data_IF_156691637939
#
_entry.id   IF_156691637939
#
_cell.length_a   1.000
_cell.length_b   1.000
_cell.length_c   1.000
_cell.angle_alpha   90.00
_cell.angle_beta   90.00
_cell.angle_gamma   90.00
#
_symmetry.space_group_name_H-M   'P 1'
#
loop_
_entity.id
_entity.type
_entity.pdbx_description
1 polymer ?
#
# COMPACT_ATOMS: atom_id res chain seq x y z
N UNK A 1 -37.22 -5.88 -8.96
CA UNK A 1 -38.43 -4.61 -9.25
C UNK A 1 -37.13 -3.30 -9.82
N UNK A 2 -37.39 -2.92 -10.75
CA UNK A 2 -36.95 -1.38 -11.50
C UNK A 2 -37.50 0.09 -10.73
N UNK A 3 -36.76 1.35 -10.39
CA UNK A 3 -37.63 2.53 -10.81
C UNK A 3 -39.24 2.76 -10.87
N UNK A 4 -38.97 2.07 -12.47
CA UNK A 4 -39.89 1.84 -13.11
C UNK A 4 -41.30 1.35 -12.63
N UNK A 5 -41.20 0.04 -12.03
CA UNK A 5 -42.06 -0.70 -11.18
C UNK A 5 -42.58 0.49 -10.07
N UNK A 6 -42.00 0.62 -9.31
CA UNK A 6 -41.96 1.65 -8.24
C UNK A 6 -42.96 2.65 -8.64
N UNK A 7 -42.48 3.36 -9.91
CA UNK A 7 -43.24 4.51 -10.33
C UNK A 7 -44.60 4.56 -10.42
N UNK A 8 -44.65 2.96 -10.88
CA UNK A 8 -45.92 2.81 -11.90
C UNK A 8 -47.02 2.34 -10.03
N UNK A 9 -46.55 1.56 -9.91
CA UNK A 9 -47.16 1.56 -8.69
C UNK A 9 -47.41 2.18 -7.62
N UNK A 10 -46.80 3.55 -7.57
CA UNK A 10 -46.45 4.62 -6.42
C UNK A 10 -47.45 5.78 -7.21
N UNK A 11 -48.34 5.44 -8.33
CA UNK A 11 -48.70 6.25 -9.11
C UNK A 11 -48.18 7.66 -8.97
N UNK A 12 -46.53 7.85 -9.85
CA UNK A 12 -46.15 8.95 -9.83
C UNK A 12 -44.96 8.76 -11.12
N UNK A 13 -44.38 10.34 -10.91
CA UNK A 13 -43.29 10.00 -12.23
C UNK A 13 -42.09 9.29 -11.98
N UNK A 14 -41.02 8.67 -12.71
CA UNK A 14 -39.98 7.90 -12.19
C UNK A 14 -38.98 9.55 -11.43
N UNK A 15 -38.85 10.68 -12.02
CA UNK A 15 -38.28 11.84 -11.40
C UNK A 15 -38.94 12.10 -10.00
N UNK A 16 -40.19 12.07 -9.61
CA UNK A 16 -40.83 11.90 -8.55
C UNK A 16 -40.15 10.84 -7.51
N UNK A 17 -40.44 9.39 -7.76
CA UNK A 17 -39.54 8.38 -6.63
C UNK A 17 -37.91 8.71 -6.50
N UNK A 18 -37.45 9.25 -7.79
CA UNK A 18 -35.64 9.35 -7.38
C UNK A 18 -36.18 10.68 -6.84
N UNK A 19 -36.82 11.61 -7.10
CA UNK A 19 -36.63 12.70 -5.20
C UNK A 19 -36.77 12.54 -4.02
N UNK A 20 -37.35 11.47 -4.06
CA UNK A 20 -38.25 10.70 -2.43
C UNK A 20 -37.22 9.78 -1.68
N UNK A 21 -36.56 9.25 -2.48
CA UNK A 21 -35.22 8.83 -2.23
C UNK A 21 -33.34 9.52 -2.14
N UNK A 22 -34.08 10.31 -3.06
CA UNK A 22 -32.57 11.35 -2.60
C UNK A 22 -32.94 12.09 -1.55
N UNK A 23 -34.14 12.17 -0.67
CA UNK A 23 -34.53 13.07 0.07
C UNK A 23 -34.75 14.86 -0.56
N UNK A 24 -35.29 15.15 -1.72
CA UNK A 24 -34.90 16.32 -2.09
C UNK A 24 -36.22 17.06 -1.82
N UNK A 25 -36.22 18.35 -1.72
CA UNK A 25 -37.12 19.63 -1.71
C UNK A 25 -38.16 19.51 -2.56
N UNK A 26 -39.46 19.49 -2.08
CA UNK A 26 -40.18 20.16 -3.01
C UNK A 26 -41.14 18.86 -3.46
N UNK A 27 -41.43 17.52 -2.50
CA UNK A 27 -42.43 16.59 -2.78
C UNK A 27 -43.39 16.94 -1.81
N UNK A 28 -44.95 17.07 -1.79
CA UNK A 28 -46.04 16.79 -1.11
C UNK A 28 -45.91 15.47 0.03
N UNK A 29 -46.18 15.41 1.18
CA UNK A 29 -45.34 14.51 2.31
C UNK A 29 -46.65 13.24 1.55
N UNK A 30 -48.08 13.90 1.76
CA UNK A 30 -48.92 12.58 1.11
C UNK A 30 -48.13 11.43 -0.07
N UNK A 31 -47.08 12.40 -1.16
CA UNK A 31 -46.31 11.80 -2.01
C UNK A 31 -45.50 10.98 -1.68
N UNK A 32 -44.44 11.27 -0.70
CA UNK A 32 -43.41 11.05 0.06
C UNK A 32 -43.52 9.64 0.64
N UNK A 33 -44.59 9.84 1.38
CA UNK A 33 -45.15 8.37 2.46
C UNK A 33 -45.60 7.47 1.53
N UNK A 34 -46.62 7.62 0.59
CA UNK A 34 -47.05 6.43 -0.51
C UNK A 34 -45.95 6.27 -1.04
N UNK A 35 -44.95 7.31 -2.00
CA UNK A 35 -43.87 6.37 -2.28
C UNK A 35 -43.02 5.25 -1.74
N UNK A 36 -42.96 5.87 -0.22
CA UNK A 36 -41.73 5.12 0.67
C UNK A 36 -42.85 4.06 1.22
N UNK A 37 -43.88 3.84 1.32
CA UNK A 37 -44.90 2.57 1.61
C UNK A 37 -44.13 1.53 0.45
N UNK A 38 -44.13 2.19 -1.09
CA UNK A 38 -43.91 0.95 -1.84
C UNK A 38 -42.51 0.59 -1.95
N UNK A 39 -41.38 1.26 -1.49
CA UNK A 39 -40.68 0.93 -1.53
C UNK A 39 -39.60 0.01 -0.64
N UNK A 40 -40.74 0.07 0.55
CA UNK A 40 -40.24 -0.48 1.86
C UNK A 40 -41.21 -1.88 1.75
N UNK A 41 -41.90 -1.88 0.89
CA UNK A 41 -43.29 -2.98 0.30
C UNK A 41 -42.16 -3.95 -0.12
N UNK A 42 -41.59 -3.34 -1.39
CA UNK A 42 -40.75 -4.41 -2.21
C UNK A 42 -38.79 -4.39 -1.60
N UNK A 43 -38.39 -3.69 -0.83
CA UNK A 43 -37.20 -3.96 -0.23
C UNK A 43 -36.43 -3.15 -1.23
N UNK A 44 -36.74 -1.68 -2.00
CA UNK A 44 -36.36 -1.99 -3.22
C UNK A 44 -34.68 -0.86 -2.65
N UNK A 45 -33.93 -0.98 -2.83
CA UNK A 45 -32.68 -0.71 -2.54
C UNK A 45 -32.01 0.08 -4.00
N UNK A 46 -31.89 1.26 -4.21
CA UNK A 46 -31.59 2.24 -5.69
C UNK A 46 -30.32 1.64 -5.65
N UNK A 47 -30.15 0.80 -7.15
CA UNK A 47 -28.63 0.69 -7.33
C UNK A 47 -27.64 1.87 -7.49
N UNK A 48 -26.71 1.40 -7.26
CA UNK A 48 -25.05 2.58 -7.41
C UNK A 48 -25.15 3.14 -8.53
N UNK A 49 -25.65 2.29 -9.57
CA UNK A 49 -25.37 3.06 -10.73
C UNK A 49 -26.38 3.69 -11.38
N UNK A 50 -28.10 3.43 -10.52
CA UNK A 50 -28.98 4.38 -11.18
C UNK A 50 -28.83 5.72 -10.29
N UNK A 51 -27.92 5.80 -8.73
CA UNK A 51 -27.70 7.24 -8.01
C UNK A 51 -26.78 7.71 -8.72
N UNK A 52 -25.29 7.10 -9.50
CA UNK A 52 -24.77 7.69 -10.34
C UNK A 52 -24.73 8.21 -11.43
N UNK A 53 -25.78 7.50 -12.21
CA UNK A 53 -26.36 8.46 -13.58
C UNK A 53 -26.88 9.86 -13.21
N UNK A 54 -27.77 9.74 -12.20
CA UNK A 54 -28.34 10.87 -11.81
C UNK A 54 -27.25 12.18 -11.45
N UNK A 55 -26.27 11.41 -10.30
CA UNK A 55 -25.12 12.44 -10.05
C UNK A 55 -24.02 12.45 -10.72
N UNK A 56 -23.72 12.08 -11.71
CA UNK A 56 -22.71 11.86 -12.83
C UNK A 56 -21.76 11.33 -11.91
N UNK A 57 -21.57 11.00 -10.94
CA UNK A 57 -20.68 10.28 -9.65
C UNK A 57 -20.70 8.55 -9.81
N UNK A 58 -19.92 8.09 -9.59
CA UNK A 58 -19.62 6.71 -9.37
C UNK A 58 -19.84 6.48 -8.29
N UNK A 59 -19.38 6.97 -7.25
CA UNK A 59 -19.36 6.46 -5.96
C UNK A 59 -17.85 5.54 -5.43
N UNK A 60 -16.98 5.29 -6.60
CA UNK A 60 -16.07 4.22 -6.68
C UNK A 60 -14.79 4.42 -6.71
N UNK A 61 -14.00 4.14 -6.08
CA UNK A 61 -12.35 4.29 -6.31
C UNK A 61 -11.88 2.45 -6.49
N UNK A 62 -11.04 2.85 -7.28
CA UNK A 62 -10.12 1.81 -7.89
C UNK A 62 -9.06 1.82 -6.88
N UNK A 63 -8.45 0.47 -6.00
CA UNK A 63 -6.99 0.61 -5.51
C UNK A 63 -6.59 -0.54 -6.22
N UNK A 64 -5.74 -0.66 -6.97
CA UNK A 64 -4.82 -1.24 -7.56
C UNK A 64 -3.55 -1.75 -6.82
N UNK A 65 -3.03 -3.18 -6.55
CA UNK A 65 -1.89 -3.70 -6.12
C UNK A 65 -1.47 -4.47 -6.74
N UNK A 66 -0.71 -5.27 -7.07
CA UNK A 66 0.17 -6.45 -7.54
C UNK A 66 -0.20 -7.74 -7.22
N UNK A 67 -0.07 -7.83 -5.76
CA UNK A 67 -0.51 -9.39 -5.20
C UNK A 67 -1.27 -9.03 -3.48
N UNK A 68 -2.90 -8.72 -3.11
CA UNK A 68 -3.37 -8.64 -2.28
C UNK A 68 -2.88 -9.49 -1.31
N UNK A 69 -2.61 -10.70 -1.37
CA UNK A 69 -1.88 -11.98 -0.45
C UNK A 69 -0.58 -11.47 0.30
N UNK A 70 0.26 -9.81 -0.54
CA UNK A 70 1.14 -9.76 0.16
C UNK A 70 0.40 -8.91 1.40
N UNK A 71 1.28 -9.11 2.86
CA UNK A 71 0.91 -8.35 4.06
C UNK A 71 1.41 -6.72 4.10
N UNK A 72 2.49 -6.89 3.25
CA UNK A 72 2.72 -5.16 2.99
C UNK A 72 1.23 -4.71 2.14
N UNK A 73 1.31 -5.08 1.00
CA UNK A 73 0.27 -4.60 0.45
C UNK A 73 -1.24 -4.43 0.93
N UNK A 74 -1.45 -5.79 1.68
CA UNK A 74 -2.88 -5.68 1.85
C UNK A 74 -3.44 -4.97 3.17
N UNK A 75 -2.36 -4.75 3.83
CA UNK A 75 -2.73 -3.74 5.13
C UNK A 75 -2.96 -2.04 4.31
N UNK A 76 -1.86 -1.80 3.45
CA UNK A 76 -2.32 -0.73 3.13
C UNK A 76 -3.50 -0.45 2.53
N UNK A 77 -4.14 -1.36 1.68
CA UNK A 77 -5.24 -2.10 0.85
C UNK A 77 -6.70 -1.92 2.00
N UNK A 78 -6.23 -2.28 2.91
CA UNK A 78 -7.58 -2.53 3.91
C UNK A 78 -7.54 -0.94 4.50
N UNK A 79 -6.59 -0.54 5.30
CA UNK A 79 -6.75 1.31 5.42
C UNK A 79 -7.03 1.99 4.71
N UNK A 80 -6.51 1.87 3.09
CA UNK A 80 -7.22 2.82 2.00
C UNK A 80 -9.11 2.78 2.22
N UNK A 81 -9.20 1.53 2.15
CA UNK A 81 -10.53 0.77 1.98
C UNK A 81 -11.55 1.59 3.17
N UNK A 82 -10.96 0.87 4.66
CA UNK A 82 -12.00 1.35 5.68
C UNK A 82 -11.73 2.77 5.74
N UNK A 83 -10.47 3.96 5.34
CA UNK A 83 -11.11 4.96 5.45
C UNK A 83 -11.57 5.73 4.32
N UNK A 84 -12.08 5.42 3.21
CA UNK A 84 -12.20 5.92 1.90
C UNK A 84 -14.29 5.48 2.16
N UNK A 85 -14.44 4.00 2.89
CA UNK A 85 -16.34 3.73 3.09
C UNK A 85 -16.36 4.38 4.21
N UNK A 86 -15.93 4.96 5.15
CA UNK A 86 -16.45 6.02 6.05
C UNK A 86 -16.83 7.17 5.70
N UNK A 87 -16.09 7.50 4.39
CA UNK A 87 -16.62 8.55 3.71
C UNK A 87 -17.83 8.65 2.34
N UNK A 88 -17.92 6.96 2.52
CA UNK A 88 -19.25 6.74 1.61
C UNK A 88 -18.90 6.34 0.26
N UNK A 89 -17.13 6.37 -0.20
CA UNK A 89 -16.75 5.76 -1.19
C UNK A 89 -16.79 4.03 -0.96
N UNK A 90 -17.06 3.54 -2.73
CA UNK A 90 -17.00 1.71 -2.37
C UNK A 90 -15.69 1.66 -3.20
N UNK A 91 -14.94 0.76 -3.03
CA UNK A 91 -13.91 0.61 -3.18
C UNK A 91 -13.58 -0.86 -4.25
N UNK A 92 -13.19 -0.93 -5.46
CA UNK A 92 -12.93 -1.76 -6.29
C UNK A 92 -11.52 -2.41 -6.16
N UNK A 93 -11.43 -3.36 -5.92
CA UNK A 93 -9.91 -3.48 -5.51
C UNK A 93 -9.50 -4.94 -7.13
N UNK A 94 -8.41 -4.65 -7.41
CA UNK A 94 -8.10 -4.88 -8.44
C UNK A 94 -6.53 -5.46 -8.49
N UNK A 95 -6.69 -6.84 -8.16
CA UNK A 95 -5.16 -7.70 -8.85
C UNK A 95 -3.93 -7.31 -10.33
N UNK A 96 -3.30 -6.84 -10.00
CA UNK A 96 -2.44 -6.59 -11.31
C UNK A 96 -1.45 -7.94 -11.35
N UNK A 97 -1.26 -8.62 -10.75
CA UNK A 97 0.27 -9.13 -10.82
C UNK A 97 1.67 -8.19 -10.95
N UNK A 98 2.64 -9.15 -11.93
CA UNK A 98 3.75 -8.46 -11.90
C UNK A 98 3.90 -8.30 -13.86
N UNK A 99 3.01 -8.49 -14.01
CA UNK A 99 3.27 -8.11 -15.90
C UNK A 99 2.34 -6.94 -15.94
N UNK A 100 2.90 -6.66 -17.02
CA UNK A 100 2.72 -5.25 -17.02
C UNK A 100 1.37 -4.91 -18.35
N UNK A 101 1.52 -5.87 -18.87
CA UNK A 101 -0.21 -5.72 -19.85
C UNK A 101 -0.94 -5.62 -18.95
N UNK A 102 -0.91 -6.23 -17.73
CA UNK A 102 -1.97 -6.86 -16.94
C UNK A 102 -1.98 -5.48 -16.39
N UNK A 103 -0.99 -4.66 -15.80
CA UNK A 103 -0.89 -3.46 -15.15
C UNK A 103 -1.98 -2.35 -15.47
N UNK A 104 -1.60 -2.45 -16.95
CA UNK A 104 -2.07 -1.25 -17.99
C UNK A 104 -3.61 -1.72 -18.20
N UNK A 105 -4.02 -3.02 -18.50
CA UNK A 105 -4.90 -3.41 -18.59
C UNK A 105 -6.24 -3.04 -17.32
N UNK A 106 -5.39 -2.81 -16.37
CA UNK A 106 -6.11 -2.94 -15.34
C UNK A 106 -6.77 -1.46 -15.03
N UNK A 107 -5.93 -0.68 -15.24
CA UNK A 107 -6.30 1.03 -15.81
C UNK A 107 -7.01 0.75 -16.46
N UNK A 108 -7.12 0.46 -17.77
CA UNK A 108 -8.11 0.45 -18.62
C UNK A 108 -9.41 0.31 -18.17
N UNK A 109 -9.43 -0.96 -17.28
CA UNK A 109 -10.49 -1.13 -16.78
C UNK A 109 -11.24 -0.56 -15.83
N UNK A 110 -10.30 0.87 -15.60
CA UNK A 110 -10.62 1.28 -13.74
C UNK A 110 -11.57 2.31 -14.71
N UNK A 111 -10.98 2.44 -15.75
CA UNK A 111 -11.74 3.71 -16.69
C UNK A 111 -13.35 3.21 -17.23
N UNK A 112 -13.12 2.32 -17.95
CA UNK A 112 -14.44 1.26 -18.16
C UNK A 112 -15.50 1.55 -17.09
N UNK A 113 -14.84 1.23 -15.84
CA UNK A 113 -15.79 1.34 -14.74
C UNK A 113 -16.20 2.60 -14.59
N UNK A 114 -15.64 3.47 -15.16
CA UNK A 114 -15.86 4.96 -15.10
C UNK A 114 -15.98 5.77 -13.01
N UNK A 115 -14.29 4.99 -12.82
CA UNK A 115 -14.39 4.94 -11.04
C UNK A 115 -13.93 6.55 -10.64
N UNK A 116 -14.32 7.46 -9.84
CA UNK A 116 -13.71 8.91 -10.03
C UNK A 116 -12.59 8.58 -9.20
N UNK A 117 -11.72 8.20 -8.70
CA UNK A 117 -10.23 8.14 -8.05
C UNK A 117 -10.00 6.95 -9.23
N UNK A 118 -8.37 6.90 -8.77
CA UNK A 118 -7.60 5.27 -8.35
C UNK A 118 -6.38 5.63 -7.53
N UNK A 119 -6.42 4.43 -6.56
CA UNK A 119 -5.16 4.50 -6.06
C UNK A 119 -4.06 3.42 -6.10
N UNK A 120 -3.08 3.71 -6.41
CA UNK A 120 -2.12 2.90 -6.71
C UNK A 120 -1.17 2.15 -5.96
N UNK A 121 -0.75 1.05 -5.52
CA UNK A 121 -0.57 0.43 -4.20
C UNK A 121 0.68 0.03 -4.24
N UNK A 122 1.94 0.55 -4.17
CA UNK A 122 3.31 -0.08 -4.61
C UNK A 122 4.02 0.34 -5.00
N UNK A 123 6.00 0.48 -5.26
CA UNK A 123 6.90 1.21 -5.73
C UNK A 123 7.16 0.43 -7.14
N UNK A 124 6.48 -0.78 -7.32
CA UNK A 124 5.88 -1.37 -8.96
C UNK A 124 5.87 -0.57 -9.95
N UNK A 125 4.45 0.65 -9.33
CA UNK A 125 4.06 1.21 -10.23
C UNK A 125 5.00 2.54 -11.01
N UNK A 126 5.68 3.21 -9.93
CA UNK A 126 7.11 3.97 -10.29
C UNK A 126 7.39 3.82 -11.65
N UNK A 127 6.55 3.60 -12.79
CA UNK A 127 7.37 3.24 -14.31
C UNK A 127 7.08 3.76 -15.25
N UNK A 128 8.04 4.37 -15.88
CA UNK A 128 7.95 5.40 -17.40
C UNK A 128 6.33 4.93 -17.83
N UNK A 129 5.87 3.02 -18.05
CA UNK A 129 5.31 2.62 -18.93
C UNK A 129 3.75 3.19 -17.76
N UNK A 130 3.70 2.65 -17.10
CA UNK A 130 2.65 3.50 -15.73
C UNK A 130 1.91 4.85 -16.30
N UNK A 131 2.90 5.90 -16.39
CA UNK A 131 3.11 7.40 -16.34
C UNK A 131 1.81 7.23 -18.20
N UNK A 132 2.35 6.66 -18.99
CA UNK A 132 1.89 6.59 -19.83
C UNK A 132 0.94 6.25 -20.24
N UNK A 133 -0.03 5.23 -19.17
CA UNK A 133 -1.27 4.55 -19.38
C UNK A 133 -2.37 5.29 -18.14
N UNK A 134 -1.53 6.18 -17.16
CA UNK A 134 -2.45 6.92 -16.63
C UNK A 134 -2.87 8.29 -17.38
N UNK A 135 -1.85 8.87 -18.41
CA UNK A 135 -2.06 9.98 -19.32
C UNK A 135 -3.12 9.36 -20.00
N UNK A 136 -2.95 8.05 -21.20
CA UNK A 136 -4.10 7.80 -21.84
C UNK A 136 -5.37 7.24 -21.52
N UNK A 137 -5.23 6.43 -20.43
CA UNK A 137 -6.47 6.00 -19.59
C UNK A 137 -7.29 6.71 -18.53
N UNK A 138 -6.75 7.28 -18.25
CA UNK A 138 -6.71 8.40 -16.52
C UNK A 138 -6.81 9.64 -16.47
N UNK A 139 -6.88 10.74 -17.54
CA UNK A 139 -6.07 12.07 -18.03
C UNK A 139 -6.66 12.72 -16.77
N UNK A 140 -7.77 12.58 -16.79
CA UNK A 140 -9.02 13.88 -15.88
C UNK A 140 -9.08 13.25 -14.24
N UNK A 141 -8.83 12.01 -14.23
CA UNK A 141 -9.19 11.12 -12.89
C UNK A 141 -7.67 11.33 -12.03
N UNK A 142 -8.35 12.17 -10.91
CA UNK A 142 -7.14 11.93 -9.27
C UNK A 142 -6.48 10.26 -9.37
N UNK A 143 -5.51 10.11 -9.23
CA UNK A 143 -4.51 9.04 -8.74
C UNK A 143 -3.46 9.32 -7.84
N UNK A 144 -3.92 8.58 -6.53
CA UNK A 144 -3.12 9.00 -5.72
C UNK A 144 -2.15 7.50 -5.61
N UNK A 145 -0.91 7.63 -5.00
CA UNK A 145 -0.13 6.53 -5.14
C UNK A 145 0.98 6.10 -4.05
N UNK A 146 0.56 5.43 -3.30
CA UNK A 146 1.30 4.98 -2.14
C UNK A 146 2.71 4.15 -2.19
N UNK A 147 3.93 4.85 -1.90
CA UNK A 147 4.96 4.50 -1.79
C UNK A 147 5.82 4.27 -3.28
N UNK A 148 5.20 5.35 -4.03
CA UNK A 148 5.45 5.75 -5.38
C UNK A 148 4.90 7.00 -5.52
N UNK A 149 5.48 7.51 -6.79
CA UNK A 149 5.06 8.59 -7.18
C UNK A 149 5.53 8.95 -8.66
N UNK A 150 5.14 10.01 -9.46
CA UNK A 150 5.19 10.04 -10.98
C UNK A 150 4.38 11.55 -11.53
N UNK A 151 5.54 12.41 -12.05
CA UNK A 151 4.89 13.12 -12.16
C UNK A 151 4.08 14.03 -13.35
N UNK A 152 3.15 13.91 -12.68
CA UNK A 152 1.50 14.29 -13.88
C UNK A 152 0.82 15.10 -12.57
N UNK A 153 -0.21 15.61 -13.30
CA UNK A 153 -1.24 17.28 -13.01
C UNK A 153 -1.91 16.52 -12.34
N UNK A 154 -2.72 15.58 -12.11
CA UNK A 154 -3.73 14.46 -11.53
C UNK A 154 -2.96 13.59 -10.39
N UNK A 155 -2.06 13.33 -10.17
CA UNK A 155 -1.19 12.36 -9.52
C UNK A 155 -0.49 12.52 -8.24
N UNK A 156 -0.68 12.31 -6.64
CA UNK A 156 -0.43 12.50 -5.54
C UNK A 156 0.56 11.61 -5.02
N UNK A 157 1.55 11.31 -4.61
CA UNK A 157 2.40 10.59 -3.80
C UNK A 157 2.60 10.48 -2.33
N UNK A 158 2.25 9.58 -1.71
CA UNK A 158 2.55 8.88 -0.27
C UNK A 158 3.54 8.35 -0.40
N UNK A 159 4.97 8.70 0.14
CA UNK A 159 6.18 8.03 -0.03
C UNK A 159 6.63 7.48 1.32
N UNK A 160 7.61 6.56 1.93
CA UNK A 160 8.19 6.32 2.95
C UNK A 160 9.55 6.19 2.67
N UNK A 161 10.18 7.50 3.14
CA UNK A 161 12.06 7.07 2.95
C UNK A 161 12.97 6.63 3.57
N UNK A 162 12.58 5.66 3.16
CA UNK A 162 13.08 4.53 3.18
C UNK A 162 14.72 4.26 3.36
N UNK A 163 15.24 5.03 2.42
CA UNK A 163 16.72 5.39 2.38
C UNK A 163 17.46 6.01 3.71
N UNK A 164 16.70 6.54 4.70
CA UNK A 164 16.71 7.21 6.06
C UNK A 164 16.27 6.12 7.15
N UNK A 165 15.41 5.41 6.77
CA UNK A 165 14.76 4.21 7.41
C UNK A 165 16.22 3.07 7.87
N UNK A 166 17.38 2.68 6.77
CA UNK A 166 18.12 1.95 6.55
C UNK A 166 19.31 2.62 6.98
N UNK A 167 19.45 3.93 6.62
CA UNK A 167 20.97 4.49 7.25
C UNK A 167 20.46 4.60 8.93
N UNK A 168 19.59 4.60 9.38
CA UNK A 168 19.29 4.86 11.05
C UNK A 168 19.89 3.41 11.25
N UNK A 169 19.52 2.25 11.12
CA UNK A 169 19.32 0.61 11.19
C UNK A 169 20.99 0.56 11.01
N UNK A 170 21.88 0.78 10.19
CA UNK A 170 23.60 1.29 10.18
C UNK A 170 23.55 1.81 11.36
N UNK A 171 23.25 2.75 11.29
CA UNK A 171 23.86 3.93 12.95
C UNK A 171 23.60 3.25 14.51
N UNK A 172 22.40 2.73 14.37
CA UNK A 172 21.93 1.76 15.34
C UNK A 172 22.76 0.57 15.67
N UNK A 173 23.18 -0.05 14.70
CA UNK A 173 24.00 -0.81 15.05
C UNK A 173 25.22 -0.51 15.16
N UNK A 174 26.06 0.53 14.42
CA UNK A 174 27.21 0.98 14.61
C UNK A 174 27.80 1.85 16.43
N UNK A 175 26.82 1.94 17.10
CA UNK A 175 26.48 2.79 18.02
C UNK A 175 26.37 1.36 19.12
N UNK A 176 26.18 0.33 18.97
CA UNK A 176 26.45 -0.94 19.25
C UNK A 176 28.00 -1.68 19.14
N UNK A 177 28.66 -0.97 18.57
CA UNK A 177 30.13 -1.64 18.03
C UNK A 177 30.16 -2.26 17.49
N UNK A 178 29.04 -2.82 16.91
CA UNK A 178 29.10 -3.92 15.26
C UNK A 178 29.34 -3.56 13.63
N UNK A 179 30.32 -4.20 13.43
CA UNK A 179 31.25 -3.30 12.73
C UNK A 179 31.01 -4.23 11.04
N UNK A 180 30.84 -5.72 11.35
CA UNK A 180 30.71 -6.20 10.42
C UNK A 180 29.24 -6.62 9.97
N UNK A 181 28.15 -5.39 8.99
CA UNK A 181 26.81 -5.66 9.30
C UNK A 181 26.79 -5.75 7.17
N UNK A 182 25.89 -6.47 7.44
CA UNK A 182 25.92 -7.44 5.91
C UNK A 182 24.16 -6.56 5.42
N UNK A 183 24.01 -6.69 4.48
CA UNK A 183 22.89 -6.85 3.78
C UNK A 183 22.12 -7.52 2.70
N UNK A 184 20.93 -7.95 2.73
CA UNK A 184 20.39 -8.33 2.12
C UNK A 184 19.20 -8.40 1.87
N UNK A 185 18.61 -8.28 0.24
CA UNK A 185 17.80 -7.74 -0.31
C UNK A 185 17.64 -8.40 -2.16
N UNK A 186 16.27 -8.22 -2.12
CA UNK A 186 16.30 -7.91 -3.62
C UNK A 186 16.14 -6.92 -4.48
N UNK A 187 16.17 -6.19 -4.76
CA UNK A 187 16.66 -4.89 -5.58
C UNK A 187 16.52 -4.19 -7.00
N UNK A 188 14.84 -4.59 -7.59
CA UNK A 188 14.58 -3.95 -8.50
C UNK A 188 14.01 -3.14 -9.03
N UNK A 189 13.36 -2.46 -8.09
CA UNK A 189 12.41 -1.37 -7.94
C UNK A 189 12.57 -0.49 -7.18
N UNK A 190 11.94 1.00 -7.36
CA UNK A 190 12.63 2.07 -6.78
C UNK A 190 13.11 2.11 -5.46
N UNK A 191 12.03 1.77 -4.34
CA UNK A 191 12.22 1.74 -2.93
C UNK A 191 13.53 1.07 -2.38
N UNK A 192 13.65 -0.46 -3.29
CA UNK A 192 14.34 -1.50 -2.92
C UNK A 192 16.06 -0.79 -3.26
N UNK A 193 16.20 0.31 -4.37
CA UNK A 193 17.04 0.96 -4.62
C UNK A 193 17.65 1.77 -3.67
N UNK A 194 16.79 2.35 -3.07
CA UNK A 194 16.48 3.85 -2.04
C UNK A 194 16.85 3.26 -0.94
N UNK A 195 16.67 1.69 -0.46
CA UNK A 195 16.81 1.37 0.73
C UNK A 195 18.37 0.90 0.60
N UNK A 196 18.87 0.00 -0.13
CA UNK A 196 19.98 -0.27 -0.19
C UNK A 196 21.04 0.75 -0.15
N UNK A 197 21.02 1.78 -1.18
CA UNK A 197 21.66 3.78 -0.94
C UNK A 197 21.63 3.83 0.20
N UNK A 198 20.89 3.51 1.63
CA UNK A 198 20.68 3.78 2.79
C UNK A 198 21.57 2.99 3.40
N UNK A 199 21.46 1.54 3.67
CA UNK A 199 22.69 1.20 4.29
C UNK A 199 23.83 1.63 3.55
N UNK A 200 24.11 2.35 2.43
CA UNK A 200 25.81 2.67 2.24
C UNK A 200 26.21 3.48 2.81
N UNK A 201 25.02 4.55 2.71
CA UNK A 201 25.19 5.79 3.24
C UNK A 201 25.56 5.78 4.82
N UNK A 202 24.40 4.74 5.48
CA UNK A 202 25.14 4.68 6.48
C UNK A 202 25.93 3.74 6.73
N UNK A 203 26.96 2.95 6.61
CA UNK A 203 28.16 2.49 6.61
C UNK A 203 29.27 3.68 6.39
N UNK A 204 29.30 4.14 5.14
CA UNK A 204 29.92 5.54 5.28
C UNK A 204 29.75 6.74 6.11
N UNK A 205 28.56 6.56 6.70
CA UNK A 205 28.04 8.13 7.46
C UNK A 205 29.13 7.48 8.87
N UNK A 206 29.52 6.28 9.21
CA UNK A 206 29.39 5.83 10.47
C UNK A 206 31.26 5.34 10.23
N UNK A 207 32.00 5.84 9.62
CA UNK A 207 33.40 5.00 9.01
C UNK A 207 33.50 3.68 8.78
N UNK A 208 32.66 2.58 8.68
CA UNK A 208 32.28 1.25 8.70
C UNK A 208 33.21 1.09 6.71
N UNK A 209 33.73 -0.19 6.93
CA UNK A 209 34.08 -0.82 5.40
C UNK A 209 32.63 -0.93 4.71
N UNK A 210 32.27 -1.36 3.47
CA UNK A 210 30.91 -1.50 3.40
C UNK A 210 31.08 -2.72 3.43
N UNK A 211 30.26 -3.86 4.44
CA UNK A 211 29.66 -4.71 4.26
C UNK A 211 29.17 -5.96 3.52
N UNK A 212 29.58 -6.82 3.27
CA UNK A 212 28.75 -8.04 1.74
C UNK A 212 27.13 -7.25 1.79
N UNK A 213 27.17 -7.63 0.28
CA UNK A 213 25.70 -6.77 -0.02
C UNK A 213 25.50 -8.20 -0.58
N UNK A 214 24.71 -9.00 -0.27
CA UNK A 214 23.82 -10.08 -1.05
C UNK A 214 22.97 -9.95 -1.93
N UNK A 215 22.94 -9.32 -3.25
CA UNK A 215 22.24 -9.13 -4.14
C UNK A 215 20.76 -10.60 -4.62
N UNK A 216 19.99 -9.91 -4.85
CA UNK A 216 18.91 -11.45 -5.77
C UNK A 216 18.27 -11.84 -4.84
N UNK A 217 18.34 -11.70 -3.75
CA UNK A 217 17.06 -12.79 -2.59
C UNK A 217 15.95 -12.16 -4.06
N UNK A 218 15.07 -13.62 -4.16
CA UNK A 218 14.31 -13.75 -4.62
C UNK A 218 12.99 -13.12 -3.23
N UNK A 219 12.11 -12.61 -3.17
CA UNK A 219 11.05 -12.15 -2.78
C UNK A 219 10.67 -13.43 -1.75
N UNK A 220 10.59 -13.73 -0.71
CA UNK A 220 10.26 -14.62 0.05
C UNK A 220 11.33 -15.59 0.99
N UNK A 221 10.72 -16.48 1.67
CA UNK A 221 11.39 -16.99 2.94
C UNK A 221 12.37 -17.79 2.54
N UNK A 222 12.02 -18.49 1.36
CA UNK A 222 13.12 -20.16 0.75
C UNK A 222 14.22 -19.16 0.31
N UNK A 223 13.99 -18.37 -0.05
CA UNK A 223 16.16 -17.48 -0.85
C UNK A 223 16.18 -16.67 0.03
N UNK A 224 15.59 -15.76 1.04
CA UNK A 224 16.23 -15.44 2.09
C UNK A 224 16.86 -16.15 2.92
N UNK A 225 16.76 -17.64 3.06
CA UNK A 225 17.34 -18.83 3.71
C UNK A 225 18.91 -18.80 3.38
N UNK A 226 18.24 -19.41 1.82
CA UNK A 226 19.51 -19.75 1.02
C UNK A 226 20.68 -18.48 1.11
N UNK A 227 20.57 -17.21 0.88
CA UNK A 227 21.16 -16.47 1.03
C UNK A 227 21.90 -15.90 2.43
N UNK A 228 21.02 -16.02 3.50
CA UNK A 228 21.56 -15.99 4.27
C UNK A 228 22.64 -16.90 4.54
N UNK A 229 22.72 -18.30 4.33
CA UNK A 229 23.50 -19.38 4.56
C UNK A 229 24.63 -19.11 3.84
N UNK A 230 24.49 -18.74 2.80
CA UNK A 230 25.74 -18.72 1.38
C UNK A 230 26.74 -17.26 2.05
N UNK A 231 26.19 -16.44 2.82
CA UNK A 231 26.66 -14.98 3.06
C UNK A 231 27.83 -15.92 4.96
N UNK A 232 27.01 -16.15 5.55
CA UNK A 232 27.32 -16.83 6.79
C UNK A 232 28.79 -17.71 6.43
N UNK A 233 28.51 -18.94 5.74
CA UNK A 233 29.47 -19.47 5.44
C UNK A 233 30.51 -18.72 4.81
N UNK A 234 30.54 -17.61 3.36
CA UNK A 234 31.59 -16.90 3.11
C UNK A 234 32.48 -15.86 4.44
N UNK A 235 31.46 -15.24 4.46
CA UNK A 235 31.70 -14.37 5.71
C UNK A 235 31.27 -14.32 7.00
N UNK A 236 32.17 -15.61 7.75
CA UNK A 236 31.27 -15.87 9.12
C UNK A 236 32.07 -15.09 10.31
N UNK A 237 32.83 -14.16 10.14
CA UNK A 237 32.54 -12.58 10.70
C UNK A 237 31.46 -11.65 10.69
N UNK A 238 30.33 -12.20 10.00
CA UNK A 238 29.11 -11.43 9.98
C UNK A 238 28.60 -11.60 11.20
N UNK A 239 28.15 -9.75 11.94
CA UNK A 239 27.88 -9.52 13.29
C UNK A 239 26.34 -8.87 13.60
N UNK A 240 26.33 -8.99 12.25
CA UNK A 240 24.65 -8.14 12.22
C UNK A 240 24.38 -8.09 10.20
N UNK A 241 22.96 -8.75 10.30
CA UNK A 241 22.45 -8.88 8.74
C UNK A 241 21.30 -7.74 8.85
N UNK A 242 21.30 -6.87 8.08
CA UNK A 242 19.88 -5.74 8.15
C UNK A 242 19.01 -6.68 6.44
N UNK A 243 17.86 -6.57 6.49
CA UNK A 243 17.08 -7.36 5.18
C UNK A 243 16.25 -6.61 5.18
N UNK A 244 16.01 -6.20 3.96
CA UNK A 244 15.02 -5.54 2.71
C UNK A 244 13.46 -5.43 3.48
N UNK A 245 13.11 -6.75 3.54
CA UNK A 245 11.93 -6.95 4.36
C UNK A 245 11.94 -7.92 5.00
N UNK A 246 10.52 -8.22 5.72
CA UNK A 246 10.61 -8.98 7.06
C UNK A 246 10.24 -10.98 6.26
N UNK A 247 9.91 -10.79 5.07
CA UNK A 247 9.73 -12.32 5.02
C UNK A 247 11.17 -12.60 4.40
N UNK A 248 11.77 -12.06 4.03
CA UNK A 248 13.53 -12.44 3.46
C UNK A 248 14.35 -12.57 5.25
N UNK A 249 13.78 -11.76 5.74
CA UNK A 249 14.72 -12.05 7.23
C UNK A 249 14.32 -13.08 8.22
N UNK A 250 12.32 -13.65 7.80
CA UNK A 250 12.34 -14.90 8.18
C UNK A 250 12.70 -15.85 7.78
N UNK A 251 13.13 -16.28 6.54
CA UNK A 251 14.15 -16.81 6.09
C UNK A 251 15.31 -17.11 6.27
N UNK A 252 15.96 -16.33 6.72
CA UNK A 252 17.40 -15.96 7.49
C UNK A 252 17.07 -16.42 8.82
N UNK A 253 16.73 -15.84 9.61
CA UNK A 253 16.39 -16.29 10.44
C UNK A 253 16.50 -18.20 10.73
N UNK A 254 15.09 -18.53 10.30
CA UNK A 254 15.18 -19.91 10.23
C UNK A 254 16.26 -20.55 9.99
N UNK A 255 17.10 -20.12 8.60
CA UNK A 255 18.70 -20.32 8.36
C UNK A 255 19.68 -20.68 9.41
N UNK A 256 19.62 -19.30 10.27
CA UNK A 256 20.51 -19.62 11.44
C UNK A 256 20.25 -19.72 12.45
N UNK A 257 18.65 -20.22 12.83
CA UNK A 257 18.64 -21.59 13.65
C UNK A 257 18.89 -22.58 13.15
N UNK A 258 18.79 -23.71 11.95
CA UNK A 258 19.30 -24.51 11.40
C UNK A 258 20.75 -24.70 11.45
N UNK A 259 21.55 -23.25 11.17
CA UNK A 259 23.00 -23.53 11.45
C UNK A 259 23.79 -23.22 12.69
N UNK A 260 22.73 -23.41 14.01
CA UNK A 260 23.23 -23.17 15.38
C UNK A 260 23.52 -21.92 15.36
N UNK A 261 23.50 -21.18 14.57
CA UNK A 261 23.84 -19.58 14.41
C UNK A 261 22.86 -18.78 15.90
N UNK A 262 23.14 -18.14 16.97
CA UNK A 262 22.53 -17.64 17.78
C UNK A 262 21.54 -16.22 17.29
N UNK A 263 20.78 -15.69 16.99
CA UNK A 263 20.37 -14.25 17.17
C UNK A 263 19.56 -13.90 18.66
N UNK A 264 19.82 -12.64 18.95
CA UNK A 264 21.14 -11.80 18.66
C UNK A 264 22.11 -12.26 19.32
N UNK A 265 22.75 -13.71 19.94
CA UNK A 265 23.87 -13.64 20.00
C UNK A 265 25.30 -13.71 19.94
N UNK A 266 24.79 -13.75 18.43
CA UNK A 266 25.88 -14.03 17.16
C UNK A 266 25.87 -13.31 16.59
N UNK A 267 24.64 -12.96 15.62
CA UNK A 267 24.25 -12.15 14.91
C UNK A 267 22.98 -11.26 15.11
N UNK A 268 22.57 -10.16 15.00
CA UNK A 268 21.74 -8.95 15.27
C UNK A 268 21.15 -9.16 13.81
N UNK A 269 19.74 -8.76 14.29
CA UNK A 269 18.90 -9.10 12.95
C UNK A 269 17.91 -7.36 12.54
N UNK A 270 17.88 -7.05 11.61
CA UNK A 270 17.05 -5.75 11.57
C UNK A 270 16.12 -6.27 10.22
N UNK A 271 15.24 -5.92 10.16
CA UNK A 271 14.52 -5.73 8.71
C UNK A 271 13.72 -4.38 8.58
N UNK A 272 12.82 -4.66 7.43
CA UNK A 272 11.82 -3.43 7.05
C UNK A 272 10.73 -3.95 7.03
N UNK A 273 9.38 -3.23 7.01
CA UNK A 273 7.86 -3.29 6.77
C UNK A 273 7.64 -3.46 8.17
N UNK A 274 8.29 -3.75 9.80
CA UNK A 274 7.50 -3.60 11.02
C UNK A 274 6.16 -4.70 10.68
N UNK A 275 5.79 -5.40 9.68
CA UNK A 275 4.69 -6.09 9.50
C UNK A 275 4.19 -7.42 11.16
N UNK A 276 3.16 -7.74 10.70
CA UNK A 276 2.68 -8.70 11.52
C UNK A 276 4.00 -9.71 12.10
N UNK A 277 4.27 -10.22 11.13
CA UNK A 277 5.65 -11.30 10.97
C UNK A 277 7.04 -10.89 11.48
N UNK A 278 7.23 -9.59 11.76
CA UNK A 278 8.13 -8.80 13.42
C UNK A 278 7.86 -9.00 14.37
N UNK A 279 6.63 -9.04 14.90
CA UNK A 279 5.77 -9.24 15.86
C UNK A 279 5.69 -10.79 16.53
N UNK A 280 5.26 -11.67 15.09
CA UNK A 280 5.42 -12.95 15.63
C UNK A 280 6.55 -14.13 15.79
N UNK A 281 7.91 -13.91 15.19
CA UNK A 281 8.58 -14.21 15.12
C UNK A 281 9.84 -14.43 16.51
N UNK A 282 10.12 -16.01 16.91
CA UNK A 282 11.16 -16.39 18.27
C UNK A 282 12.28 -15.99 17.58
N UNK A 283 13.50 -15.13 18.14
CA UNK A 283 13.03 -13.97 18.94
C UNK A 283 11.98 -12.98 18.19
N UNK A 284 11.16 -12.03 18.37
CA UNK A 284 10.90 -11.03 17.91
C UNK A 284 11.69 -9.86 17.28
N UNK A 285 11.27 -10.10 16.19
CA UNK A 285 11.97 -8.97 15.29
C UNK A 285 12.06 -7.81 14.99
N UNK A 286 13.39 -7.29 15.11
CA UNK A 286 14.00 -5.55 14.91
C UNK A 286 13.17 -5.47 13.74
N UNK A 287 12.37 -4.02 13.16
CA UNK A 287 11.99 -3.79 11.83
C UNK A 287 12.01 -2.25 11.73
N UNK A 288 11.86 -1.81 10.61
CA UNK A 288 11.76 -0.52 10.52
C UNK A 288 9.83 -0.11 10.10
N UNK A 289 9.44 0.55 10.91
CA UNK A 289 8.43 0.84 10.58
C UNK A 289 8.10 1.45 9.82
N UNK A 290 7.82 1.34 8.39
CA UNK A 290 7.82 1.96 7.04
C UNK A 290 6.18 2.80 7.02
N UNK A 291 5.24 2.91 8.08
CA UNK A 291 4.36 3.70 8.57
C UNK A 291 2.89 3.34 7.38
N UNK A 292 2.92 2.12 7.70
CA UNK A 292 1.63 1.70 6.42
C UNK A 292 0.21 2.03 6.79
N UNK A 293 0.15 2.15 8.20
CA UNK A 293 -1.29 2.83 8.73
C UNK A 293 -1.14 4.57 8.11
N UNK A 294 0.09 5.01 8.54
CA UNK A 294 -0.48 6.46 8.27
C UNK A 294 -0.68 6.67 6.94
N UNK A 295 0.51 5.75 6.29
CA UNK A 295 0.35 5.73 3.96
C UNK A 295 -1.10 6.05 4.03
N UNK A 296 -1.75 4.43 4.09
CA UNK A 296 -2.62 4.53 3.65
C UNK A 296 -3.87 5.37 4.33
N UNK A 297 -4.00 6.30 5.23
CA UNK A 297 -4.74 7.43 6.10
C UNK A 297 -4.49 8.63 4.91
N UNK A 298 -3.18 8.44 4.94
CA UNK A 298 -2.98 10.07 3.93
C UNK A 298 -3.41 9.53 2.37
N UNK A 299 -3.15 8.36 2.06
CA UNK A 299 -3.71 7.97 0.47
C UNK A 299 -5.40 8.13 0.31
N UNK A 300 -6.02 8.07 1.44
CA UNK A 300 -7.25 8.15 1.56
C UNK A 300 -8.00 9.42 1.53
N UNK A 301 -7.34 10.61 2.74
CA UNK A 301 -7.35 11.87 2.53
C UNK A 301 -6.94 12.98 1.54
N UNK A 302 -5.82 12.28 1.00
CA UNK A 302 -5.62 12.74 -0.23
C UNK A 302 -6.73 12.70 -1.51
N UNK A 303 -6.65 11.40 -1.70
CA UNK A 303 -8.02 10.75 -2.78
C UNK A 303 -8.74 11.82 -2.73
N UNK A 304 -9.74 12.16 -1.15
CA UNK A 304 -10.84 12.99 -1.01
C UNK A 304 -10.70 14.44 -1.50
N UNK A 305 -9.52 14.84 -0.70
CA UNK A 305 -9.03 16.44 -1.02
C UNK A 305 -8.98 16.51 -2.45
N UNK A 306 -8.44 15.81 -3.53
CA UNK A 306 -8.29 15.85 -4.63
C UNK A 306 -9.48 15.71 -5.67
N UNK A 307 -10.49 14.85 -4.74
CA UNK A 307 -11.67 14.71 -5.35
C UNK A 307 -12.79 16.45 -4.93
N UNK A 308 -12.67 16.62 -3.96
CA UNK A 308 -13.33 18.07 -3.56
C UNK A 308 -12.10 19.23 -3.94
N UNK A 309 -11.42 19.19 -4.64
CA UNK A 309 -10.32 20.30 -5.75
C UNK A 309 -9.43 21.27 -4.58
N UNK A 310 -9.45 20.33 -3.14
CA UNK A 310 -8.94 20.94 -2.01
C UNK A 310 -7.48 20.52 -1.88
N UNK A 311 -6.61 19.44 -2.88
CA UNK A 311 -5.55 18.87 -2.68
C UNK A 311 -4.39 20.07 -2.83
N UNK A 312 -3.20 20.24 -2.25
CA UNK A 312 -2.12 21.52 -2.27
C UNK A 312 -1.15 20.54 -2.52
N UNK A 313 -0.78 19.11 -2.23
CA UNK A 313 0.54 19.05 -2.26
C UNK A 313 0.39 17.37 -3.51
N UNK A 314 1.71 17.41 -3.66
CA UNK A 314 1.74 16.65 -5.11
C UNK A 314 2.72 15.26 -4.31
N UNK A 315 3.46 15.53 -3.49
CA UNK A 315 4.13 14.46 -2.74
C UNK A 315 4.14 14.79 -1.12
N UNK A 316 3.59 13.47 -0.09
CA UNK A 316 3.94 13.49 0.76
C UNK A 316 5.12 12.30 1.49
N UNK A 317 6.37 12.62 2.16
CA UNK A 317 7.38 12.09 2.87
C UNK A 317 7.13 11.42 3.95
N UNK A 318 6.89 10.29 4.48
CA UNK A 318 7.08 9.63 5.65
C UNK A 318 7.99 9.53 6.51
N UNK A 319 8.41 9.68 7.48
CA UNK A 319 9.78 9.48 8.14
C UNK A 319 9.26 8.04 9.03
N UNK A 320 10.26 6.56 8.61
CA UNK A 320 10.01 5.42 9.14
C UNK A 320 10.82 5.59 10.52
N UNK A 321 10.57 4.39 11.68
CA UNK A 321 10.92 4.53 12.42
C UNK A 321 11.49 3.31 12.72
N UNK A 322 12.33 3.23 13.69
CA UNK A 322 13.64 1.81 14.01
C UNK A 322 12.95 1.31 15.31
N UNK A 323 11.83 0.38 15.15
CA UNK A 323 11.89 -0.68 16.08
C UNK A 323 12.44 -1.73 16.58
N UNK A 324 13.08 -1.35 18.06
CA UNK A 324 13.83 -2.59 18.66
C UNK A 324 13.46 -3.64 19.29
N UNK A 325 13.63 -5.19 19.17
CA UNK A 325 12.95 -6.09 19.41
C UNK A 325 14.26 -7.07 19.72
N UNK A 326 13.58 -8.43 20.04
CA UNK A 326 14.64 -9.53 20.70
C UNK A 326 16.00 -10.00 19.38
N UNK A 327 15.81 -9.65 18.21
CA UNK A 327 15.99 -9.92 17.39
C UNK A 327 17.58 -9.28 17.06
N UNK A 328 18.22 -8.01 18.13
CA UNK A 328 18.91 -7.37 17.37
C UNK A 328 19.58 -6.70 18.84
N UNK A 329 20.60 -6.91 19.31
CA UNK A 329 21.24 -6.37 20.56
C UNK A 329 20.61 -5.06 21.39
N UNK A 330 20.66 -5.08 22.73
CA UNK A 330 20.22 -3.62 22.88
C UNK A 330 20.80 -2.79 23.39
#
# INVERSE_FOLDING_TARGET
MTIYDIAKEAGVSITTVSRVINQKPGIKEATRVRVQEVLDKYHYLPSPSAKGLAAKKSGTIALLTEDVRDVHYSHTVFTVEQELSKKGYNCLLMNTGTDREQRVECMERAMQNQVEGVVLIGSTFEEKYIQKAITRYLPNTPVVMANAYLDLPNVCGILCDGRKGMEDAVTYLAEKNLKKIAYVGDNDNVSARAKKQGYLDGMKKCGLKEGEVVWKAKRGMEDGGIRTRELLEQHPETEAIIYEEDLIAIGGMNEMMKMGVAVPGQVSVISFDDSVYAKITTPQMSSIDDKLDVMGIKCAQTMTDMLEGTALISQMVLIPELVIRKSCIL
#
